data_IF_804217932534
#
_entry.id   IF_804217932534
#
_cell.length_a   1.000
_cell.length_b   1.000
_cell.length_c   1.000
_cell.angle_alpha   90.00
_cell.angle_beta   90.00
_cell.angle_gamma   90.00
#
_symmetry.space_group_name_H-M   'P 1'
#
loop_
_entity.id
_entity.type
_entity.pdbx_description
1 polymer ?
#
# COMPACT_ATOMS: atom_id res chain seq x y z
N UNK A 1 16.72 -1.61 -22.11
CA UNK A 1 15.91 -0.70 -22.21
C UNK A 1 14.99 -1.02 -23.49
N UNK A 2 15.45 -2.41 -23.90
CA UNK A 2 14.27 -3.02 -24.79
C UNK A 2 13.76 -4.40 -23.91
N UNK A 3 12.41 -5.18 -23.94
CA UNK A 3 12.25 -6.34 -23.09
C UNK A 3 12.19 -7.25 -24.34
N UNK A 4 12.26 -8.58 -24.12
CA UNK A 4 11.70 -9.46 -24.58
C UNK A 4 10.87 -9.51 -25.31
N UNK A 5 10.62 -10.14 -26.39
CA UNK A 5 9.04 -10.69 -26.80
C UNK A 5 8.21 -11.34 -26.03
N UNK A 6 6.92 -10.96 -26.13
CA UNK A 6 6.38 -11.29 -25.43
C UNK A 6 4.40 -11.63 -26.38
N UNK A 7 3.60 -12.43 -25.91
CA UNK A 7 2.47 -12.38 -26.24
C UNK A 7 1.48 -11.31 -25.49
N UNK A 8 0.54 -10.89 -26.24
CA UNK A 8 -0.31 -9.83 -25.10
C UNK A 8 -1.61 -9.94 -25.65
N UNK A 9 -1.99 -10.62 -24.12
CA UNK A 9 -3.61 -10.75 -24.19
C UNK A 9 -3.86 -9.77 -23.33
N UNK A 10 -5.46 -9.44 -23.95
CA UNK A 10 -5.96 -8.25 -23.55
C UNK A 10 -7.75 -8.58 -22.97
N UNK A 11 -7.67 -9.41 -22.22
CA UNK A 11 -9.53 -9.88 -21.50
C UNK A 11 -10.19 -9.05 -21.23
N UNK A 12 -11.37 -8.98 -21.17
CA UNK A 12 -12.70 -7.80 -20.89
C UNK A 12 -13.44 -8.14 -20.04
N UNK A 13 -13.30 -9.25 -19.40
CA UNK A 13 -13.86 -10.01 -18.43
C UNK A 13 -13.38 -11.02 -16.96
N UNK A 14 -12.88 -10.89 -16.65
CA UNK A 14 -12.36 -11.50 -15.35
C UNK A 14 -12.15 -12.98 -15.50
N UNK A 15 -13.26 -13.98 -15.79
CA UNK A 15 -12.90 -15.36 -16.28
C UNK A 15 -12.46 -15.65 -17.36
N UNK A 16 -12.25 -14.50 -18.81
CA UNK A 16 -11.03 -14.80 -19.34
C UNK A 16 -9.89 -14.34 -19.27
N UNK A 17 -9.71 -13.35 -18.01
CA UNK A 17 -8.55 -13.26 -18.25
C UNK A 17 -7.35 -14.42 -16.68
N UNK A 18 -8.86 -14.91 -16.09
CA UNK A 18 -8.05 -16.32 -15.28
C UNK A 18 -8.03 -17.50 -16.26
N UNK A 19 -8.31 -17.31 -17.34
CA UNK A 19 -8.33 -18.71 -18.45
C UNK A 19 -6.99 -18.20 -18.99
N UNK A 20 -6.86 -17.01 -19.28
CA UNK A 20 -5.50 -16.64 -19.77
C UNK A 20 -4.03 -17.55 -19.21
N UNK A 21 -4.67 -16.68 -17.90
CA UNK A 21 -3.14 -17.20 -16.62
C UNK A 21 -2.98 -18.69 -16.53
N UNK A 22 -4.07 -18.92 -16.62
CA UNK A 22 -4.14 -20.86 -16.29
C UNK A 22 -3.44 -21.42 -17.41
N UNK A 23 -3.97 -21.03 -18.93
CA UNK A 23 -3.34 -21.65 -20.11
C UNK A 23 -1.82 -20.51 -20.24
N UNK A 24 -1.47 -19.83 -19.77
CA UNK A 24 -0.30 -19.72 -19.72
C UNK A 24 0.98 -19.91 -18.72
N UNK A 25 0.82 -20.89 -17.68
CA UNK A 25 1.00 -21.75 -16.61
C UNK A 25 2.39 -20.54 -15.81
N UNK A 26 3.38 -20.81 -15.28
CA UNK A 26 4.33 -19.90 -14.98
C UNK A 26 5.10 -18.65 -15.83
N UNK A 27 4.84 -18.77 -16.80
CA UNK A 27 5.04 -18.27 -17.95
C UNK A 27 4.35 -16.71 -18.38
N UNK A 28 3.07 -16.59 -17.79
CA UNK A 28 2.14 -16.05 -17.73
C UNK A 28 2.31 -14.94 -16.76
N UNK A 29 2.14 -12.98 -16.99
CA UNK A 29 2.30 -11.80 -16.07
C UNK A 29 1.34 -11.42 -16.13
N UNK A 30 0.79 -11.37 -14.59
CA UNK A 30 -0.52 -9.80 -14.98
C UNK A 30 0.25 -8.19 -15.59
N UNK A 31 -0.49 -7.88 -16.46
CA UNK A 31 0.11 -6.18 -16.39
C UNK A 31 -1.28 -5.47 -15.85
N UNK A 32 -1.23 -4.74 -14.90
CA UNK A 32 -1.96 -3.23 -14.26
C UNK A 32 -2.09 -2.31 -15.10
N UNK A 33 -1.02 -1.51 -14.28
CA UNK A 33 -0.87 -0.36 -14.82
C UNK A 33 0.78 -0.15 -15.62
N UNK A 34 1.73 -0.94 -15.31
CA UNK A 34 2.73 -1.52 -15.77
C UNK A 34 3.96 -0.59 -15.45
N UNK A 35 3.67 0.59 -14.03
CA UNK A 35 4.40 1.22 -13.43
C UNK A 35 5.56 0.41 -12.97
N UNK A 36 5.66 -0.40 -12.34
CA UNK A 36 6.42 -0.88 -11.86
C UNK A 36 7.19 -2.24 -13.09
N UNK A 37 6.01 -3.28 -13.61
CA UNK A 37 6.10 -4.11 -14.61
C UNK A 37 7.45 -4.11 -15.64
N UNK A 38 6.67 -2.88 -16.44
CA UNK A 38 7.18 -2.47 -17.78
C UNK A 38 8.75 -2.06 -17.61
N UNK A 39 9.34 -1.21 -16.63
CA UNK A 39 10.69 -0.90 -16.28
C UNK A 39 11.17 -2.54 -16.05
N UNK A 40 10.96 -3.36 -15.29
CA UNK A 40 11.70 -4.35 -15.17
C UNK A 40 11.67 -5.62 -16.20
N UNK A 41 10.57 -5.15 -17.07
CA UNK A 41 11.07 -5.75 -18.07
C UNK A 41 12.15 -4.99 -19.48
N UNK A 42 12.16 -4.11 -19.36
CA UNK A 42 12.78 -3.28 -20.15
C UNK A 42 14.48 -3.43 -19.87
N UNK A 43 14.78 -3.55 -18.29
CA UNK A 43 15.75 -4.26 -17.88
C UNK A 43 16.36 -5.33 -18.05
N UNK A 44 15.19 -6.20 -18.38
CA UNK A 44 15.52 -7.98 -18.61
C UNK A 44 15.73 -8.41 -17.06
N UNK A 45 14.58 -7.83 -16.11
CA UNK A 45 15.13 -8.37 -14.62
C UNK A 45 13.80 -9.42 -14.41
N UNK A 46 13.03 -9.08 -15.34
CA UNK A 46 11.93 -10.65 -15.61
C UNK A 46 11.68 -10.68 -17.41
N UNK A 47 11.25 -11.79 -17.80
CA UNK A 47 10.79 -11.60 -18.77
C UNK A 47 10.42 -13.11 -19.56
N UNK A 48 8.55 -12.66 -18.86
CA UNK A 48 7.12 -13.80 -19.12
C UNK A 48 7.21 -14.05 -20.72
N UNK A 49 6.72 -15.39 -20.97
CA UNK A 49 6.31 -15.34 -22.33
C UNK A 49 4.85 -14.30 -22.65
N UNK A 50 4.28 -14.62 -21.68
CA UNK A 50 2.83 -13.75 -21.85
C UNK A 50 2.04 -12.27 -20.92
N UNK A 51 2.01 -11.33 -21.52
CA UNK A 51 1.34 -10.58 -20.39
C UNK A 51 -0.53 -10.75 -20.66
N UNK A 52 -0.74 -10.51 -19.41
CA UNK A 52 -2.14 -10.38 -19.59
C UNK A 52 -2.71 -9.01 -18.57
N UNK A 53 -2.82 -8.30 -19.48
CA UNK A 53 -3.78 -7.38 -19.38
C UNK A 53 -4.86 -6.87 -19.04
N UNK A 54 -4.84 -6.45 -17.41
CA UNK A 54 -6.54 -6.50 -16.68
C UNK A 54 -7.17 -4.87 -17.21
N UNK A 55 -6.36 -4.27 -17.92
CA UNK A 55 -7.02 -2.57 -18.23
C UNK A 55 -8.30 -2.87 -18.86
N UNK A 56 -8.97 -3.55 -19.59
CA UNK A 56 -10.24 -3.36 -20.12
C UNK A 56 -10.93 -4.42 -19.79
N UNK A 57 -10.96 -4.94 -18.06
CA UNK A 57 -11.96 -5.55 -17.11
C UNK A 57 -12.58 -4.51 -16.05
N UNK A 58 -13.70 -3.51 -16.67
CA UNK A 58 -14.64 -2.78 -15.89
C UNK A 58 -14.48 -3.23 -14.82
N UNK A 59 -14.85 -4.58 -14.10
CA UNK A 59 -15.38 -4.49 -13.05
C UNK A 59 -14.08 -4.75 -11.90
N UNK A 60 -13.08 -4.41 -12.33
CA UNK A 60 -11.86 -4.46 -11.10
C UNK A 60 -11.76 -2.69 -11.00
N UNK A 61 -12.59 -2.34 -11.84
CA UNK A 61 -12.08 -0.48 -11.17
C UNK A 61 -13.09 0.07 -10.11
N UNK A 62 -13.18 1.12 -9.92
CA UNK A 62 -13.76 2.05 -9.40
C UNK A 62 -14.11 1.90 -7.83
N UNK A 63 -14.90 3.17 -6.98
CA UNK A 63 -14.78 3.15 -5.66
C UNK A 63 -16.13 2.92 -5.12
N UNK A 64 -16.83 2.14 -4.09
CA UNK A 64 -17.85 2.18 -3.62
C UNK A 64 -18.18 2.13 -2.18
N UNK A 65 -19.12 2.65 -2.01
CA UNK A 65 -19.61 2.33 -0.63
C UNK A 65 -20.28 0.79 0.01
N UNK A 66 -19.55 0.52 0.86
CA UNK A 66 -20.11 -0.90 1.63
C UNK A 66 -19.99 -1.02 2.79
N UNK A 67 -21.26 -0.16 2.80
CA UNK A 67 -21.66 -0.04 4.71
C UNK A 67 -20.90 0.25 5.41
N UNK A 68 -19.80 -0.65 6.45
CA UNK A 68 -18.63 -0.07 7.77
C UNK A 68 -17.47 -0.45 6.59
N UNK A 69 -17.07 -0.39 5.27
CA UNK A 69 -15.97 -0.37 4.81
C UNK A 69 -16.56 0.54 3.41
N UNK A 70 -15.45 0.83 2.61
CA UNK A 70 -14.97 1.09 1.45
C UNK A 70 -14.63 -0.13 0.36
N UNK A 71 -15.04 -0.12 -0.46
CA UNK A 71 -14.45 -0.76 -1.67
C UNK A 71 -13.75 -0.74 -2.63
N UNK A 72 -12.58 -0.78 -3.32
CA UNK A 72 -11.55 -0.07 -4.00
C UNK A 72 -11.45 -1.32 -4.91
N UNK A 73 -11.24 -1.30 -6.26
CA UNK A 73 -11.28 -1.93 -7.40
C UNK A 73 -9.71 -2.11 -7.57
N UNK A 74 -8.91 -3.44 -7.59
CA UNK A 74 -7.29 -3.52 -8.07
C UNK A 74 -7.22 -2.39 -9.12
N UNK A 75 -7.58 -2.54 -10.57
CA UNK A 75 -7.25 -1.34 -11.59
C UNK A 75 -7.68 0.10 -10.83
N UNK A 76 -8.29 0.50 -9.67
CA UNK A 76 -8.14 1.72 -10.15
C UNK A 76 -7.50 2.53 -9.96
N UNK A 77 -6.53 3.63 -10.58
CA UNK A 77 -5.52 4.56 -10.64
C UNK A 77 -5.21 5.42 -8.93
N UNK A 78 -3.96 5.18 -9.29
CA UNK A 78 -4.04 6.35 -7.90
C UNK A 78 -3.90 7.33 -7.56
N UNK A 79 -4.55 8.29 -8.91
CA UNK A 79 -5.00 9.40 -8.80
C UNK A 79 -6.36 9.61 -8.65
N UNK A 80 -7.43 8.24 -9.67
CA UNK A 80 -8.56 8.28 -8.76
C UNK A 80 -8.30 8.64 -7.33
N UNK A 81 -7.91 7.26 -6.45
CA UNK A 81 -7.78 7.09 -5.12
C UNK A 81 -7.70 8.30 -4.45
N UNK A 82 -6.32 9.22 -5.00
CA UNK A 82 -5.95 10.56 -4.06
C UNK A 82 -6.90 11.61 -4.34
N UNK A 83 -8.04 11.58 -5.03
CA UNK A 83 -9.02 12.63 -5.39
C UNK A 83 -10.55 11.93 -5.15
N UNK A 84 -10.85 10.92 -4.94
CA UNK A 84 -12.44 10.43 -4.40
C UNK A 84 -12.82 10.61 -3.62
N UNK A 85 -13.74 11.49 -3.16
CA UNK A 85 -14.29 11.88 -2.17
C UNK A 85 -14.56 10.78 -0.67
N UNK A 86 -14.65 9.53 -1.38
CA UNK A 86 -15.22 8.73 -0.52
C UNK A 86 -14.31 7.92 0.75
N UNK A 87 -13.12 8.04 -0.69
CA UNK A 87 -11.76 7.53 0.14
C UNK A 87 -11.53 8.53 0.87
N UNK A 88 -11.54 9.94 0.63
CA UNK A 88 -10.76 11.24 2.12
C UNK A 88 -11.57 11.08 3.01
N UNK A 89 -13.32 10.79 2.80
CA UNK A 89 -13.76 10.75 3.96
C UNK A 89 -13.64 9.67 4.80
N UNK A 90 -13.73 8.44 4.22
CA UNK A 90 -13.80 7.24 4.95
C UNK A 90 -12.48 6.84 5.14
N UNK A 91 -11.29 7.14 4.45
CA UNK A 91 -10.02 5.98 4.08
C UNK A 91 -8.65 7.36 4.31
N UNK A 92 -9.07 8.17 4.54
CA UNK A 92 -8.36 9.50 4.12
C UNK A 92 -6.35 9.16 4.22
N UNK A 93 -5.76 8.00 5.17
CA UNK A 93 -4.64 7.85 5.29
C UNK A 93 -4.50 7.22 3.69
N UNK A 94 -5.31 6.67 2.88
CA UNK A 94 -4.83 6.05 1.77
C UNK A 94 -4.96 7.32 0.45
N UNK A 95 -5.53 7.90 0.48
CA UNK A 95 -5.66 9.44 -0.29
C UNK A 95 -4.08 9.96 -0.07
N UNK A 96 -3.91 10.14 1.13
CA UNK A 96 -2.80 10.78 1.51
C UNK A 96 -1.60 10.13 1.25
N UNK A 97 -1.46 9.33 0.98
CA UNK A 97 -0.35 8.02 0.37
C UNK A 97 -0.06 8.29 -0.85
N UNK A 98 -1.58 8.12 -1.55
CA UNK A 98 -1.60 7.99 -2.88
C UNK A 98 -1.14 9.39 -3.57
N UNK A 99 -1.00 10.38 -2.96
CA UNK A 99 -0.63 11.72 -3.51
C UNK A 99 1.20 11.98 -3.81
N UNK A 100 1.77 10.79 -2.20
CA UNK A 100 3.23 10.61 -2.06
C UNK A 100 3.30 9.61 -3.46
N UNK A 101 2.45 8.73 -4.30
CA UNK A 101 3.35 8.16 -5.25
C UNK A 101 3.74 8.42 -6.16
N UNK A 102 5.02 8.73 -6.24
CA UNK A 102 5.99 8.94 -7.88
C UNK A 102 5.21 10.07 -8.39
N UNK A 103 5.69 10.30 -9.39
CA UNK A 103 4.77 11.67 -10.89
C UNK A 103 3.12 11.63 -10.41
N UNK A 104 2.82 12.74 -11.51
CA UNK A 104 1.27 12.72 -11.54
C UNK A 104 0.92 11.64 -12.91
N UNK A 105 2.40 11.55 -14.30
CA UNK A 105 2.25 10.50 -14.83
C UNK A 105 2.15 8.77 -14.63
N UNK A 106 3.00 8.78 -13.45
CA UNK A 106 2.85 7.60 -13.04
C UNK A 106 1.43 6.99 -12.21
N UNK A 107 0.89 7.99 -11.18
CA UNK A 107 -0.27 7.82 -10.89
C UNK A 107 -1.43 7.66 -11.62
N UNK A 108 -1.62 8.16 -13.11
CA UNK A 108 -2.71 7.88 -13.76
C UNK A 108 -2.19 6.61 -14.62
N UNK A 109 -1.51 5.99 -14.14
CA UNK A 109 -1.21 4.35 -15.18
C UNK A 109 -1.47 3.55 -13.64
N UNK A 110 -0.01 3.77 -12.53
CA UNK A 110 -0.20 2.70 -11.41
C UNK A 110 -1.61 2.82 -10.62
N UNK A 111 -1.99 1.68 -10.56
CA UNK A 111 -2.99 0.88 -10.13
C UNK A 111 -2.59 0.73 -8.40
N UNK A 112 -3.82 0.90 -7.58
CA UNK A 112 -3.47 0.39 -6.28
C UNK A 112 -3.47 -0.98 -5.98
N UNK A 113 -4.37 -2.06 -6.42
CA UNK A 113 -3.94 -3.31 -6.30
C UNK A 113 -2.54 -3.53 -6.67
N UNK A 114 -2.03 -3.02 -8.35
CA UNK A 114 -0.82 -3.64 -8.86
C UNK A 114 0.10 -3.18 -7.63
N UNK A 115 0.11 -2.09 -7.24
CA UNK A 115 0.77 -1.36 -5.78
C UNK A 115 1.17 -2.19 -4.81
N UNK A 116 0.03 -2.54 -4.00
CA UNK A 116 -0.19 -3.70 -3.52
C UNK A 116 0.84 -5.16 -3.82
N UNK A 117 0.06 -5.64 -5.10
CA UNK A 117 0.83 -6.96 -5.26
C UNK A 117 2.02 -7.28 -5.49
N UNK A 118 2.49 -5.99 -6.02
CA UNK A 118 4.14 -5.71 -6.26
C UNK A 118 5.13 -6.35 -5.34
N UNK A 119 4.79 -5.88 -3.64
CA UNK A 119 5.18 -6.31 -2.39
C UNK A 119 6.29 -5.57 -2.03
N UNK A 120 6.62 -4.26 -3.10
CA UNK A 120 8.24 -3.84 -2.74
C UNK A 120 8.03 -2.90 -1.73
N UNK A 121 8.95 -3.18 -0.61
CA UNK A 121 8.69 -2.63 0.94
C UNK A 121 8.50 -1.15 0.95
N UNK A 122 9.35 -0.52 0.28
CA UNK A 122 9.33 0.71 -0.32
C UNK A 122 8.08 1.35 -0.74
N UNK A 123 7.19 0.46 -1.08
CA UNK A 123 5.98 1.25 -1.67
C UNK A 123 4.89 1.81 -0.23
N UNK A 124 4.39 2.65 -1.29
CA UNK A 124 3.68 3.89 -0.41
C UNK A 124 2.19 2.99 0.45
N UNK A 125 1.80 2.14 -0.71
CA UNK A 125 0.58 1.73 -0.40
C UNK A 125 0.42 0.39 0.68
N UNK A 126 1.13 0.30 0.87
CA UNK A 126 1.45 -1.06 1.38
C UNK A 126 1.27 -1.09 3.04
N UNK A 127 1.78 -0.17 3.67
CA UNK A 127 1.51 0.24 5.18
C UNK A 127 0.17 0.75 5.23
N UNK A 128 -0.25 2.17 4.94
CA UNK A 128 -1.82 2.51 4.77
C UNK A 128 -2.51 1.49 5.07
N UNK A 129 -2.51 0.47 3.73
CA UNK A 129 -3.39 -0.76 4.35
C UNK A 129 -3.50 -1.75 5.08
N UNK A 130 -2.33 -2.27 5.41
CA UNK A 130 -1.74 -2.89 6.99
C UNK A 130 -2.67 -1.40 7.99
N UNK A 131 -1.46 -0.61 8.33
CA UNK A 131 -2.40 0.27 9.21
C UNK A 131 -4.09 0.29 9.58
N UNK A 132 -4.72 0.49 8.64
CA UNK A 132 -6.50 0.33 7.91
C UNK A 132 -6.98 -1.26 7.94
N UNK A 133 -6.11 -1.91 8.59
CA UNK A 133 -6.76 -3.44 8.99
C UNK A 133 -7.62 -3.73 7.31
N UNK A 134 -7.22 -3.75 6.24
CA UNK A 134 -7.29 -3.63 4.58
C UNK A 134 -7.62 -4.82 4.43
N UNK A 135 -8.85 -5.43 3.87
CA UNK A 135 -8.83 -7.14 3.26
C UNK A 135 -8.99 -7.05 1.69
N UNK A 136 -8.41 -8.49 1.38
CA UNK A 136 -7.96 -8.40 0.50
C UNK A 136 -8.92 -9.40 -0.35
N UNK A 137 -10.18 -9.26 -1.82
CA UNK A 137 -10.48 -9.80 -1.97
C UNK A 137 -9.48 -10.58 -3.53
N UNK A 138 -9.36 -11.94 -3.68
CA UNK A 138 -8.30 -12.76 -4.18
C UNK A 138 -9.39 -13.43 -5.15
N UNK A 139 -9.08 -13.68 -6.57
CA UNK A 139 -10.15 -14.32 -7.42
C UNK A 139 -8.82 -15.32 -7.98
N UNK A 140 -9.44 -16.79 -8.20
CA UNK A 140 -8.72 -17.83 -8.64
C UNK A 140 -9.62 -18.76 -9.48
N UNK A 141 -8.92 -20.09 -10.09
CA UNK A 141 -9.62 -20.99 -11.00
C UNK A 141 -10.72 -21.85 -9.79
N UNK A 142 -10.52 -21.71 -8.36
CA UNK A 142 -10.90 -22.13 -7.34
C UNK A 142 -12.01 -21.61 -6.37
N UNK A 143 -12.52 -20.13 -6.92
CA UNK A 143 -13.39 -19.32 -6.80
C UNK A 143 -12.86 -17.73 -5.98
N UNK A 144 -13.69 -17.49 -4.60
CA UNK A 144 -12.80 -16.30 -4.32
C UNK A 144 -12.54 -16.46 -2.94
N UNK A 145 -11.65 -15.69 -2.33
CA UNK A 145 -11.36 -16.18 -0.94
C UNK A 145 -10.74 -14.47 -0.58
N UNK A 146 -10.87 -14.12 0.69
CA UNK A 146 -10.98 -12.77 1.93
C UNK A 146 -8.92 -13.18 2.25
N UNK A 147 -8.17 -11.69 2.38
CA UNK A 147 -7.21 -12.28 2.79
C UNK A 147 -7.34 -10.99 3.86
N UNK A 148 -6.76 -11.08 5.08
CA UNK A 148 -6.22 -10.31 5.33
C UNK A 148 -4.98 -9.36 5.38
N UNK A 149 -5.08 -7.69 6.07
CA UNK A 149 -3.68 -7.05 4.97
C UNK A 149 -2.17 -7.55 6.21
N UNK A 150 -2.73 -8.47 7.36
CA UNK A 150 -1.50 -8.62 8.37
C UNK A 150 -1.02 -10.38 7.57
N UNK A 151 -1.75 -10.87 6.73
CA UNK A 151 -1.68 -11.77 6.01
C UNK A 151 -1.04 -12.12 4.55
N UNK A 152 -1.50 -10.97 4.00
CA UNK A 152 -1.52 -10.66 2.17
C UNK A 152 0.26 -10.46 2.32
N UNK A 153 0.86 -9.55 3.09
CA UNK A 153 2.17 -9.40 2.49
C UNK A 153 3.35 -10.91 2.99
N UNK A 154 4.16 -11.51 2.35
CA UNK A 154 4.54 -12.79 3.07
C UNK A 154 6.14 -12.34 2.78
N UNK A 155 6.63 -11.95 1.92
CA UNK A 155 8.16 -11.48 1.79
C UNK A 155 8.40 -10.17 0.58
N UNK A 156 9.53 -9.85 0.34
CA UNK A 156 10.05 -8.97 -0.26
C UNK A 156 9.20 -9.37 -1.63
N UNK A 157 8.53 -8.53 -2.65
CA UNK A 157 8.34 -9.02 -4.10
C UNK A 157 7.16 -10.26 -3.54
N UNK A 158 6.60 -10.54 -2.49
CA UNK A 158 5.83 -11.56 -2.36
C UNK A 158 4.73 -11.67 -1.58
N UNK A 159 3.43 -12.23 -1.88
CA UNK A 159 2.30 -11.74 -1.61
C UNK A 159 1.66 -13.28 -1.36
N UNK A 160 0.04 -13.11 -0.59
CA UNK A 160 -0.70 -14.33 -0.34
C UNK A 160 -1.58 -14.19 -2.03
N UNK A 161 -1.03 -13.55 -3.26
CA UNK A 161 -1.94 -13.90 -5.14
C UNK A 161 -1.24 -15.18 -5.21
N UNK A 162 -1.79 -15.93 -5.26
CA UNK A 162 -1.13 -17.20 -6.45
C UNK A 162 -1.17 -17.16 -7.83
N UNK A 163 -0.77 -17.99 -8.73
CA UNK A 163 0.13 -17.94 -9.86
C UNK A 163 -0.91 -17.58 -10.66
N UNK A 164 -2.17 -18.22 -10.75
CA UNK A 164 -3.57 -18.06 -11.27
C UNK A 164 -4.74 -17.63 -10.73
N UNK A 165 -4.42 -16.64 -9.83
CA UNK A 165 -4.69 -15.92 -8.27
C UNK A 165 -4.70 -14.03 -8.81
N UNK A 166 -5.64 -13.60 -8.99
CA UNK A 166 -5.98 -11.66 -9.36
C UNK A 166 -6.76 -11.53 -8.34
N UNK A 167 -6.06 -10.17 -7.51
CA UNK A 167 -6.29 -9.27 -6.27
C UNK A 167 -7.33 -9.08 -7.26
N UNK A 168 -9.30 -8.93 -6.91
CA UNK A 168 -9.93 -7.89 -7.72
C UNK A 168 -10.22 -7.26 -6.81
N UNK A 169 -10.13 -6.89 -5.52
CA UNK A 169 -10.79 -5.95 -4.84
C UNK A 169 -10.22 -5.66 -3.40
N UNK A 170 -10.19 -4.40 -2.75
CA UNK A 170 -9.57 -3.83 -1.78
C UNK A 170 -10.68 -3.99 -0.78
N UNK A 171 -11.22 -4.32 0.42
CA UNK A 171 -11.96 -3.75 1.51
C UNK A 171 -10.98 -3.05 2.81
N UNK A 172 -11.58 -1.86 2.88
CA UNK A 172 -11.06 -0.87 3.75
C UNK A 172 -12.18 -0.19 4.69
N UNK A 173 -12.07 -0.79 5.64
CA UNK A 173 -13.21 -0.70 7.20
C UNK A 173 -12.70 1.28 7.38
N UNK A 174 -13.95 1.57 7.23
CA UNK A 174 -13.92 3.18 7.57
C UNK A 174 -13.11 3.69 8.84
N UNK A 175 -12.41 4.92 8.86
CA UNK A 175 -12.31 5.45 9.33
C UNK A 175 -12.34 6.74 10.07
N UNK A 176 -13.69 6.90 9.31
CA UNK A 176 -14.86 8.68 9.49
C UNK A 176 -14.82 9.58 10.74
N UNK A 177 -13.88 10.37 10.54
CA UNK A 177 -14.03 11.30 11.74
C UNK A 177 -12.75 10.91 12.34
N UNK A 178 -11.88 10.30 11.73
CA UNK A 178 -10.43 9.68 12.63
C UNK A 178 -9.54 11.16 11.69
N UNK A 179 -8.60 11.69 12.35
CA UNK A 179 -7.32 12.38 11.97
C UNK A 179 -6.42 11.46 11.37
N UNK A 180 -5.53 11.57 9.85
CA UNK A 180 -4.81 10.56 9.58
C UNK A 180 -3.49 11.86 9.17
N UNK A 181 -2.14 10.97 8.46
CA UNK A 181 -0.98 11.22 7.93
C UNK A 181 -0.33 10.48 7.24
N UNK A 182 0.43 10.48 6.04
CA UNK A 182 1.14 9.40 6.04
C UNK A 182 2.40 10.45 5.55
N UNK A 183 3.67 10.49 6.00
CA UNK A 183 4.77 11.18 6.10
C UNK A 183 5.75 10.21 5.62
N UNK A 184 6.27 10.86 4.59
CA UNK A 184 7.16 9.93 3.55
C UNK A 184 8.61 10.81 3.63
N UNK A 185 9.66 10.42 4.02
CA UNK A 185 10.93 11.14 3.50
C UNK A 185 11.59 9.98 2.73
N UNK A 186 12.29 10.82 2.26
CA UNK A 186 13.02 10.68 0.92
C UNK A 186 13.61 11.91 0.22
N UNK A 187 14.85 11.39 -0.10
CA UNK A 187 16.17 12.05 -0.50
C UNK A 187 15.46 13.42 -1.26
N UNK A 188 14.75 13.14 -2.81
CA UNK A 188 14.19 13.98 -3.45
C UNK A 188 12.77 13.35 -4.22
N UNK A 189 12.00 14.56 -4.34
CA UNK A 189 10.70 14.05 -4.89
C UNK A 189 10.57 13.18 -5.51
N UNK A 190 9.33 12.10 -5.13
CA UNK A 190 8.59 11.14 -5.97
C UNK A 190 9.41 10.15 -5.74
N UNK A 191 10.69 9.92 -5.16
CA UNK A 191 11.67 9.04 -5.30
C UNK A 191 10.61 7.57 -4.33
N UNK A 192 10.96 6.11 -4.11
CA UNK A 192 10.37 5.40 -3.50
C UNK A 192 10.96 5.69 -1.42
N UNK A 193 10.11 5.16 -0.77
CA UNK A 193 10.21 5.73 0.77
C UNK A 193 11.50 5.34 1.12
N UNK A 194 12.43 6.49 1.42
CA UNK A 194 13.46 5.60 2.48
C UNK A 194 12.77 5.41 4.50
N UNK A 195 12.25 5.85 4.92
CA UNK A 195 10.95 5.84 5.74
C UNK A 195 10.12 6.31 5.54
N UNK A 196 8.96 5.97 5.65
CA UNK A 196 7.60 6.36 5.71
C UNK A 196 6.17 5.56 6.91
N UNK A 197 5.64 7.03 7.51
CA UNK A 197 4.56 6.21 8.34
C UNK A 197 3.64 6.86 8.03
N UNK A 198 2.44 5.46 8.24
CA UNK A 198 1.00 5.35 7.84
C UNK A 198 0.56 5.67 9.20
N UNK A 199 -0.64 7.02 9.74
CA UNK A 199 -0.94 6.95 10.85
C UNK A 199 -2.01 7.78 11.01
N UNK A 200 -2.91 6.66 11.52
CA UNK A 200 -4.62 7.39 11.89
C UNK A 200 -4.87 7.34 13.06
N UNK A 201 -5.74 8.44 13.39
CA UNK A 201 -5.93 8.19 15.31
C UNK A 201 -7.55 8.95 15.52
N UNK A 202 -7.93 8.28 16.00
CA UNK A 202 -9.11 9.07 17.08
C UNK A 202 -8.95 9.85 18.11
N UNK A 203 -9.09 10.90 18.12
CA UNK A 203 -9.03 11.77 19.17
C UNK A 203 -10.36 12.47 19.66
N UNK A 204 -10.11 11.89 21.44
CA UNK A 204 -11.55 12.16 22.34
C UNK A 204 -11.31 13.28 23.61
N UNK A 205 -11.67 14.12 23.64
CA UNK A 205 -11.38 15.09 24.80
C UNK A 205 -9.97 15.70 25.29
N UNK A 206 -8.75 15.37 23.99
CA UNK A 206 -7.69 16.25 23.73
C UNK A 206 -6.83 15.14 24.28
N UNK A 207 -6.97 13.91 23.85
CA UNK A 207 -6.61 12.58 24.25
C UNK A 207 -6.86 11.48 23.20
N UNK A 208 -5.36 10.60 22.92
CA UNK A 208 -5.62 9.76 21.54
C UNK A 208 -6.71 8.30 22.06
N UNK A 209 -7.57 8.34 21.82
CA UNK A 209 -8.54 6.94 21.61
C UNK A 209 -8.04 5.80 21.18
N UNK A 210 -7.97 5.69 20.03
CA UNK A 210 -7.30 4.79 19.21
C UNK A 210 -6.07 5.31 18.14
N UNK A 211 -5.83 4.44 17.98
CA UNK A 211 -4.19 4.64 17.11
C UNK A 211 -4.34 3.55 15.78
N UNK A 212 -3.58 3.42 15.01
CA UNK A 212 -3.50 2.69 13.76
C UNK A 212 -1.98 3.52 13.17
N UNK A 213 -1.03 2.66 13.17
CA UNK A 213 0.40 3.00 13.24
C UNK A 213 0.66 1.73 11.86
N UNK A 214 1.57 2.02 11.03
CA UNK A 214 2.12 1.03 10.21
C UNK A 214 4.00 2.06 9.78
N UNK A 215 4.49 1.00 9.33
CA UNK A 215 5.84 1.82 8.84
C UNK A 215 6.29 1.35 7.64
N UNK A 216 6.37 2.05 6.74
CA UNK A 216 6.86 1.86 4.92
C UNK A 216 8.97 1.56 4.93
N UNK A 217 8.84 0.94 4.28
CA UNK A 217 10.25 0.47 4.02
C UNK A 217 11.32 0.05 5.44
N UNK A 218 10.66 -0.81 6.72
CA UNK A 218 11.50 -0.72 7.70
C UNK A 218 11.69 -2.60 7.79
N UNK A 219 11.47 -3.19 7.12
CA UNK A 219 11.41 -5.04 6.99
C UNK A 219 11.22 -5.45 5.21
N UNK A 220 10.92 -6.21 5.43
CA UNK A 220 10.87 -6.91 3.72
C UNK A 220 9.47 -7.18 3.63
N UNK A 221 8.53 -6.59 4.41
CA UNK A 221 7.13 -6.23 4.73
C UNK A 221 6.77 -4.90 5.45
N UNK A 222 5.35 -4.35 4.81
CA UNK A 222 5.07 -3.20 5.89
C UNK A 222 5.08 -3.69 7.00
N UNK A 223 5.65 -2.87 8.16
CA UNK A 223 5.51 -3.02 9.91
C UNK A 223 4.02 -2.76 10.60
N UNK A 224 3.33 -3.31 10.96
CA UNK A 224 2.27 -2.71 12.09
C UNK A 224 3.20 -2.44 13.76
N UNK A 225 3.28 -1.68 13.31
CA UNK A 225 3.87 -0.41 14.56
C UNK A 225 3.17 -0.90 15.83
N UNK A 226 2.33 -2.34 16.45
CA UNK A 226 1.13 -2.45 17.43
C UNK A 226 1.95 -1.64 18.97
N UNK A 227 3.43 -1.87 19.04
CA UNK A 227 3.82 -0.99 20.62
C UNK A 227 3.82 0.01 20.63
N UNK A 228 3.78 0.97 19.36
CA UNK A 228 3.47 2.28 19.46
C UNK A 228 1.75 2.84 19.45
N UNK A 229 0.99 2.20 18.64
CA UNK A 229 -0.23 2.27 18.56
C UNK A 229 -0.86 1.99 20.44
N UNK A 230 -0.56 1.00 20.70
CA UNK A 230 -0.47 0.82 22.75
C UNK A 230 0.10 2.36 23.36
N UNK A 231 1.05 2.88 23.08
CA UNK A 231 1.69 3.53 23.31
C UNK A 231 1.08 4.83 23.60
N UNK A 232 0.18 5.42 22.77
CA UNK A 232 -0.33 6.32 21.99
C UNK A 232 -1.65 5.97 22.94
N UNK A 233 -2.28 5.19 23.19
CA UNK A 233 -3.62 5.26 23.76
C UNK A 233 -3.53 6.04 24.78
N UNK A 234 -4.65 6.85 25.04
CA UNK A 234 -5.12 8.19 26.23
C UNK A 234 -3.62 9.17 26.62
N UNK A 235 -2.57 8.79 25.52
CA UNK A 235 -1.50 9.94 25.31
C UNK A 235 -2.03 11.31 25.06
N UNK A 236 -1.72 12.32 25.56
CA UNK A 236 -1.88 13.63 25.33
C UNK A 236 -2.06 13.95 23.62
N UNK A 237 -2.53 15.02 23.15
CA UNK A 237 -2.11 15.54 21.59
C UNK A 237 -1.03 16.30 21.82
N UNK A 238 0.27 16.57 22.32
CA UNK A 238 0.99 17.07 22.85
C UNK A 238 2.47 17.01 22.32
N UNK A 239 2.96 17.69 21.72
CA UNK A 239 4.34 17.78 20.49
C UNK A 239 5.57 16.14 21.84
N UNK A 240 5.34 16.85 22.82
CA UNK A 240 6.18 15.87 23.98
C UNK A 240 5.75 14.48 24.36
N UNK A 241 4.41 14.39 24.84
CA UNK A 241 3.82 12.81 24.88
C UNK A 241 3.56 11.96 23.67
N UNK A 242 3.25 12.95 22.41
CA UNK A 242 3.43 11.95 21.15
C UNK A 242 4.55 11.66 20.63
N UNK A 243 5.96 12.30 21.02
CA UNK A 243 7.37 12.23 20.96
C UNK A 243 7.91 11.09 21.71
N UNK A 244 7.38 11.13 22.90
CA UNK A 244 7.87 9.83 23.83
C UNK A 244 6.94 8.23 23.14
N UNK A 245 5.81 8.08 22.87
CA UNK A 245 5.02 7.69 22.73
C UNK A 245 5.75 6.71 21.73
N UNK A 246 5.94 7.48 20.35
CA UNK A 246 6.51 6.98 19.18
C UNK A 246 8.31 7.07 18.74
N UNK A 247 8.44 6.88 20.18
CA UNK A 247 10.48 7.07 19.98
C UNK A 247 10.75 5.62 19.67
N UNK A 248 10.69 4.39 20.35
CA UNK A 248 10.61 2.92 19.70
C UNK A 248 10.10 2.69 18.60
N UNK A 249 9.75 3.40 17.53
CA UNK A 249 9.29 3.34 16.38
C UNK A 249 10.15 2.47 15.46
N UNK A 250 10.87 2.59 15.47
CA UNK A 250 12.65 1.71 14.65
C UNK A 250 12.61 0.15 16.04
N UNK A 251 12.38 -0.03 16.80
CA UNK A 251 12.43 -1.24 17.40
C UNK A 251 12.03 -2.82 16.91
N UNK A 252 13.02 -3.53 16.89
CA UNK A 252 12.56 -4.71 16.58
C UNK A 252 12.52 -4.58 14.93
N UNK A 253 12.95 -3.64 13.97
CA UNK A 253 12.65 -3.24 12.97
C UNK A 253 14.00 -4.01 12.35
N UNK A 254 13.47 -4.58 10.71
CA UNK A 254 14.87 -4.64 9.91
C UNK A 254 15.41 -4.14 8.60
N UNK A 255 15.30 -2.49 8.50
CA UNK A 255 15.20 -1.89 7.06
C UNK A 255 16.70 -2.23 6.54
N UNK A 256 16.60 -2.35 5.01
CA UNK A 256 17.26 -2.59 4.08
C UNK A 256 18.58 -1.24 4.91
N UNK A 257 20.11 -1.54 4.43
CA UNK A 257 21.10 -0.94 4.24
C UNK A 257 21.33 -0.59 2.61
N UNK A 258 21.44 1.05 2.08
CA UNK A 258 21.55 1.34 0.79
C UNK A 258 22.68 2.03 0.52
N UNK A 259 22.42 3.05 -0.45
CA UNK A 259 22.38 4.39 -1.29
C UNK A 259 21.74 5.26 -0.57
N UNK A 260 20.62 4.89 0.08
CA UNK A 260 20.07 5.88 0.92
C UNK A 260 20.03 6.27 2.50
N UNK A 261 20.85 4.96 2.67
CA UNK A 261 21.28 5.46 4.29
C UNK A 261 21.16 3.55 4.90
N UNK A 262 21.85 3.73 6.45
CA UNK A 262 22.01 2.08 6.83
C UNK A 262 21.23 1.87 7.56
N UNK A 263 20.61 0.69 8.30
CA UNK A 263 19.79 0.44 9.25
C UNK A 263 19.52 1.18 10.50
N UNK A 264 20.87 1.74 10.98
CA UNK A 264 20.60 2.77 12.44
C UNK A 264 20.18 3.69 11.96
N UNK A 265 20.33 4.79 10.82
CA UNK A 265 19.64 5.81 10.37
C UNK A 265 18.22 5.64 10.19
N UNK A 266 18.01 5.07 9.47
CA UNK A 266 16.35 4.15 9.43
C UNK A 266 15.70 4.17 10.47
N UNK A 267 16.18 2.74 11.77
CA UNK A 267 15.55 3.08 13.02
C UNK A 267 15.31 4.25 13.62
N UNK A 268 16.00 5.47 13.92
CA UNK A 268 16.61 6.46 14.37
C UNK A 268 15.21 7.31 13.92
N UNK A 269 15.23 7.52 12.53
CA UNK A 269 14.24 8.33 11.85
C UNK A 269 13.02 7.86 11.94
N UNK A 270 12.35 6.51 12.03
CA UNK A 270 11.28 5.91 11.95
C UNK A 270 10.83 6.51 12.87
N UNK A 271 11.26 6.53 14.25
CA UNK A 271 10.72 7.46 15.40
C UNK A 271 9.97 8.75 15.39
N UNK A 272 11.20 9.93 14.51
CA UNK A 272 10.67 10.80 14.48
C UNK A 272 9.93 11.06 13.49
N UNK A 273 9.75 10.23 12.36
CA UNK A 273 8.66 10.67 11.04
C UNK A 273 7.51 9.97 12.06
N UNK A 274 7.50 8.87 12.80
CA UNK A 274 6.14 8.66 13.26
C UNK A 274 5.50 9.63 13.93
N UNK A 275 6.31 10.32 15.13
CA UNK A 275 6.06 11.57 15.69
C UNK A 275 5.50 12.80 14.41
N UNK A 276 6.04 13.13 13.55
CA UNK A 276 5.56 13.49 12.74
C UNK A 276 4.06 13.33 12.39
N UNK A 277 4.04 12.12 11.87
CA UNK A 277 2.64 11.64 11.10
C UNK A 277 1.73 11.63 12.54
N UNK A 278 1.78 11.28 13.66
CA UNK A 278 0.66 11.28 14.57
C UNK A 278 0.51 12.94 15.05
N UNK A 279 1.60 13.62 14.93
CA UNK A 279 0.80 15.35 15.22
C UNK A 279 0.46 16.07 14.33
N UNK A 280 0.68 15.45 12.92
CA UNK A 280 -0.25 16.01 11.81
C UNK A 280 -1.60 15.15 11.62
N UNK A 281 -1.47 13.81 11.75
CA UNK A 281 -3.14 13.17 12.01
C UNK A 281 -3.69 13.29 13.14
N UNK A 282 -2.82 13.87 14.43
CA UNK A 282 -3.91 14.61 15.65
C UNK A 282 -4.46 16.58 15.46
N UNK A 283 -4.13 16.57 14.30
CA UNK A 283 -4.61 18.36 13.72
C UNK A 283 -3.33 19.19 14.59
N UNK A 284 -2.30 18.77 15.20
CA UNK A 284 -1.56 19.69 15.79
C UNK A 284 0.18 19.89 15.10
N UNK A 285 0.04 19.81 13.80
CA UNK A 285 1.05 19.76 13.19
C UNK A 285 1.37 21.06 12.42
#
# INVERSE_FOLDING_TARGET
MIPSAFEYLSPTTLDEALSALVASGDEGKILAGGQSLIPVLKLRLASPEVLVDLGRIAELRGIRDDGDAIVIGAMTPHHDIANDPLIAQHAGLIAKAAETVADPQVRHRGTFGGALVHADPAGDMLAPALALDAEFEIIGSGGSRTVPAAEFFVDLFTTAVGEDEILARVRIPKTTGWGSAYEKFTRVAQQWSIVAVAAAVRVEAGSIAEARVALTNMGSVPIRATAVEQALVGCGVDAASIEAATAGAGDGTNPPTDTNGDANFRRHLAGVIASRAVLAAAGTA
#
